data_IF_666658095365
#
_entry.id   IF_666658095365
#
_cell.length_a   1.000
_cell.length_b   1.000
_cell.length_c   1.000
_cell.angle_alpha   90.00
_cell.angle_beta   90.00
_cell.angle_gamma   90.00
#
_symmetry.space_group_name_H-M   'P 1'
#
loop_
_entity.id
_entity.type
_entity.pdbx_description
1 polymer ?
#
# COMPACT_ATOMS: atom_id res chain seq x y z
N UNK A 1 -1.25 -22.61 -38.40
CA UNK A 1 -0.63 -21.59 -38.03
C UNK A 1 -1.25 -21.20 -36.53
N UNK A 2 -0.95 -21.74 -35.66
CA UNK A 2 -1.72 -21.61 -33.97
C UNK A 2 -0.64 -20.22 -33.81
N UNK A 3 -1.44 -19.05 -33.22
CA UNK A 3 -0.61 -17.77 -32.85
C UNK A 3 -1.00 -18.15 -31.53
N UNK A 4 0.63 -18.45 -31.04
CA UNK A 4 1.06 -18.62 -29.55
C UNK A 4 1.45 -17.41 -29.32
N UNK A 5 0.91 -16.66 -28.18
CA UNK A 5 0.91 -15.15 -28.09
C UNK A 5 0.99 -15.50 -26.06
N UNK A 6 1.87 -16.01 -25.70
CA UNK A 6 2.40 -15.43 -24.64
C UNK A 6 1.78 -15.38 -23.44
N UNK A 7 1.69 -15.81 -22.33
CA UNK A 7 1.45 -15.75 -21.05
C UNK A 7 1.39 -14.12 -20.44
N UNK A 8 0.31 -13.62 -19.98
CA UNK A 8 0.34 -12.64 -19.36
C UNK A 8 1.33 -12.54 -18.33
N UNK A 9 2.59 -11.70 -18.66
CA UNK A 9 3.90 -12.28 -17.58
C UNK A 9 3.43 -10.75 -16.51
N UNK A 10 3.55 -11.80 -15.41
CA UNK A 10 3.34 -11.27 -14.08
C UNK A 10 4.25 -10.33 -13.91
N UNK A 11 4.27 -9.28 -13.41
CA UNK A 11 5.31 -8.15 -13.57
C UNK A 11 6.22 -8.89 -12.42
N UNK A 12 7.39 -8.42 -12.27
CA UNK A 12 8.76 -8.79 -11.70
C UNK A 12 8.55 -8.52 -10.29
N UNK A 13 8.25 -10.01 -9.20
CA UNK A 13 8.73 -9.64 -7.93
C UNK A 13 10.00 -9.42 -7.59
N UNK A 14 10.30 -8.32 -7.21
CA UNK A 14 11.47 -7.61 -6.52
C UNK A 14 12.31 -6.90 -7.02
N UNK A 15 11.67 -5.70 -7.19
CA UNK A 15 12.74 -4.44 -7.25
C UNK A 15 12.78 -4.25 -6.17
N UNK A 16 13.98 -4.08 -5.73
CA UNK A 16 14.79 -3.20 -4.51
C UNK A 16 14.19 -2.55 -3.44
N UNK A 17 14.00 -2.55 -2.21
CA UNK A 17 14.32 -2.21 -0.84
C UNK A 17 15.20 -0.66 -1.00
N UNK A 18 14.05 0.41 -0.96
CA UNK A 18 14.27 1.77 -0.94
C UNK A 18 14.07 2.52 -1.87
N UNK A 19 12.52 2.46 -2.12
CA UNK A 19 11.79 3.64 -2.88
C UNK A 19 10.43 3.81 -2.27
N UNK A 20 9.94 4.89 -1.49
CA UNK A 20 8.53 5.53 -1.00
C UNK A 20 7.41 3.99 -1.81
N UNK A 21 7.36 4.25 -3.06
CA UNK A 21 5.80 3.57 -3.01
C UNK A 21 5.75 2.00 -3.01
N UNK A 22 7.22 1.46 -3.16
CA UNK A 22 7.46 -0.23 -2.74
C UNK A 22 7.15 -0.56 -1.25
N UNK A 23 7.85 0.86 -0.67
CA UNK A 23 7.07 -0.05 0.89
C UNK A 23 5.54 0.44 1.29
N UNK A 24 4.58 1.03 0.61
CA UNK A 24 3.64 1.62 1.27
C UNK A 24 2.59 0.36 -0.13
N UNK A 25 3.47 0.18 -1.12
CA UNK A 25 2.52 -1.52 -1.75
C UNK A 25 2.63 -2.21 -1.12
N UNK A 26 3.90 -2.62 -0.44
CA UNK A 26 3.89 -3.84 0.75
C UNK A 26 3.09 -3.79 1.55
N UNK A 27 2.86 -2.76 2.66
CA UNK A 27 1.81 -2.36 3.12
C UNK A 27 0.45 -2.52 2.96
N UNK A 28 0.36 -1.93 1.53
CA UNK A 28 -1.58 -2.11 1.39
C UNK A 28 -2.28 -3.85 1.19
N UNK A 29 -0.41 -4.47 0.36
CA UNK A 29 -0.82 -5.39 0.02
C UNK A 29 -0.94 -6.73 1.28
N UNK A 30 -0.61 -6.13 2.45
CA UNK A 30 -0.66 -6.75 4.06
C UNK A 30 -2.40 -6.36 4.67
N UNK A 31 -2.35 -4.77 4.33
CA UNK A 31 -3.55 -5.00 4.70
C UNK A 31 -5.11 -5.40 3.55
N UNK A 32 -4.90 -5.56 2.70
CA UNK A 32 -5.64 -5.86 1.44
C UNK A 32 -6.26 -7.79 2.19
N UNK A 33 -5.50 -8.02 2.59
CA UNK A 33 -5.00 -9.51 2.92
C UNK A 33 -6.47 -9.65 4.71
N UNK A 34 -5.99 -8.46 5.28
CA UNK A 34 -6.86 -8.15 7.23
C UNK A 34 -8.17 -7.41 6.68
N UNK A 35 -8.02 -6.26 5.74
CA UNK A 35 -9.18 -5.78 5.91
C UNK A 35 -10.05 -5.86 4.98
N UNK A 36 -11.36 -6.31 5.01
CA UNK A 36 -12.42 -6.86 4.18
C UNK A 36 -12.25 -5.82 2.75
N UNK A 37 -12.40 -6.03 1.63
CA UNK A 37 -12.63 -5.92 0.22
C UNK A 37 -13.17 -4.38 0.42
N UNK A 38 -14.17 -4.24 0.59
CA UNK A 38 -15.05 -3.35 0.53
C UNK A 38 -14.72 -1.65 1.04
N UNK A 39 -14.29 -1.76 2.54
CA UNK A 39 -13.89 -1.01 3.43
C UNK A 39 -11.93 -0.61 2.82
N UNK A 40 -11.42 -1.80 1.92
CA UNK A 40 -9.95 -1.16 1.66
C UNK A 40 -10.01 -0.51 0.42
N UNK A 41 -11.01 -0.61 -0.26
CA UNK A 41 -11.33 -0.16 -1.61
C UNK A 41 -11.97 1.31 -1.76
N UNK A 42 -12.65 1.53 -0.23
CA UNK A 42 -12.98 3.14 0.22
C UNK A 42 -12.14 3.49 1.10
N UNK A 43 -11.24 3.30 2.03
CA UNK A 43 -10.87 3.82 2.68
C UNK A 43 -9.61 4.04 2.77
N UNK A 44 -8.22 2.53 2.29
CA UNK A 44 -7.06 2.16 1.86
C UNK A 44 -6.77 2.97 0.71
N UNK A 45 -7.25 1.92 -0.15
CA UNK A 45 -7.03 2.52 -2.16
C UNK A 45 -7.17 4.29 -2.32
N UNK A 46 -7.63 4.96 -2.13
CA UNK A 46 -7.76 6.30 -2.12
C UNK A 46 -6.25 7.31 -1.47
N UNK A 47 -5.97 6.72 -0.58
CA UNK A 47 -4.79 6.69 0.22
C UNK A 47 -3.35 6.59 -0.56
N UNK A 48 -2.55 8.17 -0.91
CA UNK A 48 -1.21 8.08 -1.28
C UNK A 48 -0.07 7.90 -0.14
N UNK A 49 0.86 7.83 -0.25
CA UNK A 49 1.89 7.43 0.92
C UNK A 49 3.14 7.77 0.12
N UNK A 50 3.88 8.79 0.75
CA UNK A 50 5.24 9.56 0.53
C UNK A 50 6.23 8.99 1.83
N UNK A 51 7.13 8.12 1.29
CA UNK A 51 8.42 8.31 2.46
C UNK A 51 9.37 9.34 1.58
N UNK A 52 9.60 10.07 3.55
CA UNK A 52 10.85 10.85 3.12
C UNK A 52 11.65 10.14 3.01
N UNK A 53 12.87 11.21 2.31
CA UNK A 53 13.82 10.93 1.71
C UNK A 53 15.07 10.02 2.83
N UNK A 54 14.64 10.71 4.42
CA UNK A 54 15.41 9.76 5.92
C UNK A 54 14.80 8.35 5.68
N UNK A 55 14.34 7.77 4.93
CA UNK A 55 13.38 6.51 5.37
C UNK A 55 12.46 6.33 6.51
N UNK A 56 13.20 7.14 7.50
CA UNK A 56 12.35 6.80 8.79
C UNK A 56 10.87 7.35 9.15
N UNK A 57 10.33 7.81 8.01
CA UNK A 57 8.71 8.75 7.84
C UNK A 57 8.23 8.51 7.00
N UNK A 58 6.82 7.71 6.78
CA UNK A 58 5.89 8.00 5.98
C UNK A 58 4.69 8.62 6.18
N UNK A 59 4.28 9.58 5.15
CA UNK A 59 3.05 10.62 4.60
C UNK A 59 2.40 9.71 4.41
N UNK A 60 0.84 10.16 4.93
CA UNK A 60 -0.36 9.80 4.39
C UNK A 60 -0.89 11.14 3.41
N UNK A 61 -1.15 11.03 2.19
CA UNK A 61 -2.10 11.72 1.95
C UNK A 61 -3.28 11.21 1.41
N UNK A 62 -4.46 12.37 1.11
CA UNK A 62 -6.03 11.76 1.00
C UNK A 62 -6.42 13.56 0.51
N UNK A 63 -7.32 13.06 -0.26
CA UNK A 63 -8.47 14.14 -0.85
C UNK A 63 -9.36 14.89 0.59
N UNK A 64 -9.57 13.90 1.86
CA UNK A 64 -10.63 14.24 2.92
C UNK A 64 -9.92 14.32 4.22
N UNK A 65 -10.07 14.76 4.70
CA UNK A 65 -8.71 14.82 6.26
C UNK A 65 -10.34 14.27 7.34
N UNK A 66 -11.32 14.28 7.27
CA UNK A 66 -12.34 13.07 7.92
C UNK A 66 -12.20 11.92 7.76
N UNK A 67 -11.70 11.40 6.43
CA UNK A 67 -11.39 10.03 5.96
C UNK A 67 -10.11 9.17 6.32
N UNK A 68 -9.03 10.62 6.64
CA UNK A 68 -7.63 10.38 6.80
C UNK A 68 -7.84 10.17 8.69
N UNK A 69 -8.78 10.59 9.38
CA UNK A 69 -8.95 11.14 10.51
C UNK A 69 -9.59 9.68 11.06
N UNK A 70 -10.33 8.84 10.19
CA UNK A 70 -11.29 7.52 10.55
C UNK A 70 -10.23 6.42 10.14
N UNK A 71 -9.16 6.51 8.88
CA UNK A 71 -8.45 5.55 8.60
C UNK A 71 -7.05 5.47 9.88
N UNK A 72 -6.68 6.89 10.50
CA UNK A 72 -5.80 6.98 11.26
C UNK A 72 -6.31 6.38 12.45
N UNK A 73 -7.43 6.67 13.34
CA UNK A 73 -7.98 6.10 14.51
C UNK A 73 -8.18 4.89 14.12
N UNK A 74 -8.53 4.33 13.21
CA UNK A 74 -9.01 2.49 12.87
C UNK A 74 -7.51 1.59 12.67
N UNK A 75 -6.40 1.97 11.53
CA UNK A 75 -5.72 1.59 11.36
C UNK A 75 -4.22 2.03 11.61
N UNK A 76 -4.18 3.37 12.02
CA UNK A 76 -2.63 3.25 12.06
C UNK A 76 -1.93 2.62 13.21
N UNK A 77 -2.50 2.11 13.89
CA UNK A 77 -2.09 1.13 14.71
C UNK A 77 -1.08 0.15 14.17
N UNK A 78 -2.21 -0.23 12.84
CA UNK A 78 -2.19 -1.68 12.07
C UNK A 78 -0.82 -1.78 11.28
N UNK A 79 -1.13 0.07 10.55
CA UNK A 79 0.26 0.22 9.26
C UNK A 79 1.32 0.26 10.06
N UNK A 80 1.34 0.81 11.01
CA UNK A 80 2.86 1.01 12.02
C UNK A 80 3.26 -0.61 12.19
N UNK A 81 2.51 -1.26 12.71
CA UNK A 81 2.84 -2.66 13.18
C UNK A 81 3.08 -3.48 11.64
N UNK A 82 2.69 -3.51 10.36
CA UNK A 82 3.56 -3.53 9.43
C UNK A 82 4.27 -3.14 9.03
N UNK A 83 4.50 -2.03 8.87
CA UNK A 83 5.97 -1.00 8.77
C UNK A 83 6.85 -1.47 9.32
N UNK A 84 6.87 -1.96 10.72
CA UNK A 84 7.81 -2.63 11.56
C UNK A 84 8.69 -3.41 11.50
N UNK A 85 7.58 -4.65 10.34
CA UNK A 85 7.91 -5.85 9.72
C UNK A 85 8.37 -6.38 9.10
N UNK A 86 8.40 -5.16 7.65
CA UNK A 86 9.01 -4.74 6.68
C UNK A 86 10.31 -4.24 6.48
#
# INVERSE_FOLDING_TARGET
MALVSAALEAPPRNESAGSAPALWEACTDRLSREIPEQQFNTWIRPLSARLADDGARLTLHVANRFKLDWVRAQYAHRIGAILEQL
#
